data_IF_025375902196
#
_entry.id   IF_025375902196
#
_cell.length_a   1.000
_cell.length_b   1.000
_cell.length_c   1.000
_cell.angle_alpha   90.00
_cell.angle_beta   90.00
_cell.angle_gamma   90.00
#
_symmetry.space_group_name_H-M   'P 1'
#
loop_
_entity.id
_entity.type
_entity.pdbx_description
1 polymer ?
#
# COMPACT_ATOMS: atom_id res chain seq x y z
N UNK A 1 6.65 22.20 -5.57
CA UNK A 1 5.74 22.94 -4.04
C UNK A 1 5.93 22.73 -2.90
N UNK A 2 5.83 22.98 -1.86
CA UNK A 2 6.02 22.62 -0.53
C UNK A 2 4.80 21.61 -0.02
N UNK A 3 5.63 20.58 0.24
CA UNK A 3 4.46 19.24 0.39
C UNK A 3 4.81 18.90 1.76
N UNK A 4 3.56 18.46 2.43
CA UNK A 4 3.80 17.43 3.96
C UNK A 4 3.61 16.13 3.49
N UNK A 5 4.93 15.90 4.00
CA UNK A 5 4.99 13.89 3.57
C UNK A 5 4.70 13.51 5.44
N UNK A 6 4.20 12.70 5.57
CA UNK A 6 3.91 12.23 6.76
C UNK A 6 4.32 10.58 6.42
N UNK A 7 4.99 9.79 7.78
CA UNK A 7 5.25 8.41 7.31
C UNK A 7 6.67 8.18 6.48
N UNK A 8 7.57 9.36 6.38
CA UNK A 8 8.39 9.54 5.75
C UNK A 8 9.26 8.76 5.42
N UNK A 9 9.65 7.83 6.80
CA UNK A 9 10.90 6.78 6.83
C UNK A 9 10.02 5.67 6.60
N UNK A 10 8.74 5.46 6.26
CA UNK A 10 8.11 4.08 5.77
C UNK A 10 8.64 3.79 4.39
N UNK A 11 8.48 2.58 4.32
CA UNK A 11 8.69 1.87 2.74
C UNK A 11 8.33 2.25 1.41
N UNK A 12 6.70 3.09 1.82
CA UNK A 12 6.91 4.14 0.09
C UNK A 12 7.03 5.31 0.81
N UNK A 13 7.01 5.88 2.38
CA UNK A 13 7.38 7.42 2.20
C UNK A 13 8.83 7.60 1.69
N UNK A 14 9.47 6.47 2.37
CA UNK A 14 11.13 7.36 1.78
C UNK A 14 11.16 6.97 0.40
N UNK A 15 10.50 6.51 -0.20
CA UNK A 15 10.72 6.38 -1.77
C UNK A 15 10.12 7.90 -2.67
N UNK A 16 8.82 7.86 -1.81
CA UNK A 16 8.17 9.37 -2.33
C UNK A 16 9.13 10.52 -1.66
N UNK A 17 9.80 10.57 -0.64
CA UNK A 17 10.20 11.63 -0.34
C UNK A 17 11.79 12.05 -0.95
N UNK A 18 12.54 10.50 -1.54
CA UNK A 18 13.31 10.80 -2.39
C UNK A 18 13.03 11.27 -3.89
N UNK A 19 11.98 11.00 -4.07
CA UNK A 19 11.40 11.34 -6.06
C UNK A 19 10.78 12.70 -5.90
N UNK A 20 10.25 13.30 -4.74
CA UNK A 20 9.66 14.60 -4.62
C UNK A 20 10.90 15.88 -3.99
N UNK A 21 12.25 15.07 -3.70
CA UNK A 21 13.78 15.97 -3.97
C UNK A 21 13.82 16.12 -4.57
N UNK A 22 14.06 14.63 -5.85
CA UNK A 22 14.84 14.61 -6.89
C UNK A 22 13.51 15.73 -8.14
N UNK A 23 12.43 15.93 -7.78
CA UNK A 23 11.60 16.95 -8.56
C UNK A 23 11.67 18.28 -8.38
N UNK A 24 12.10 18.84 -6.95
CA UNK A 24 12.52 20.02 -6.62
C UNK A 24 11.23 20.30 -5.72
N UNK A 25 11.07 19.51 -5.20
CA UNK A 25 10.03 20.08 -4.50
C UNK A 25 10.47 20.22 -2.41
N UNK A 26 9.76 21.41 -2.23
CA UNK A 26 10.55 21.35 -0.64
C UNK A 26 9.28 20.32 0.13
N UNK A 27 10.05 20.02 0.81
CA UNK A 27 9.14 18.44 1.56
C UNK A 27 9.61 19.25 2.96
N UNK A 28 8.59 18.93 3.94
CA UNK A 28 8.48 18.67 5.07
C UNK A 28 8.07 17.36 5.60
N UNK A 29 9.36 16.53 5.76
CA UNK A 29 9.29 14.94 6.43
C UNK A 29 9.16 14.86 7.58
N UNK A 30 8.17 14.31 7.72
CA UNK A 30 7.20 13.75 9.15
C UNK A 30 7.46 12.10 9.57
N UNK A 31 7.88 11.98 10.71
CA UNK A 31 7.83 10.94 11.05
C UNK A 31 8.57 10.27 12.25
N UNK A 32 7.83 9.35 13.46
CA UNK A 32 8.08 8.84 14.10
C UNK A 32 10.24 8.53 14.90
N UNK A 33 10.45 8.10 13.68
CA UNK A 33 11.57 7.89 13.62
C UNK A 33 12.42 8.95 13.79
N UNK A 34 12.00 9.82 13.06
CA UNK A 34 13.18 11.27 13.34
C UNK A 34 12.66 12.31 14.38
N UNK A 35 11.63 11.57 15.28
CA UNK A 35 11.16 12.70 16.37
C UNK A 35 10.20 13.67 16.30
N UNK A 36 9.37 13.03 15.22
CA UNK A 36 8.56 14.02 14.71
C UNK A 36 6.94 13.60 15.05
N UNK A 37 6.30 13.70 15.44
CA UNK A 37 4.76 13.11 15.90
C UNK A 37 3.84 13.69 15.01
N UNK A 38 2.98 12.77 13.49
CA UNK A 38 2.09 13.28 13.28
C UNK A 38 1.19 14.19 13.79
N UNK A 39 0.90 13.24 14.29
CA UNK A 39 -0.63 13.57 15.37
C UNK A 39 -0.06 15.25 16.04
N UNK A 40 0.78 15.82 16.38
CA UNK A 40 1.53 17.08 16.96
C UNK A 40 1.59 18.03 15.99
N UNK A 41 1.85 17.94 15.04
CA UNK A 41 1.68 18.39 13.55
C UNK A 41 0.31 18.93 13.38
N UNK A 42 -0.03 17.90 13.47
CA UNK A 42 -2.13 18.21 13.12
C UNK A 42 -2.54 18.94 13.96
N UNK A 43 -2.46 18.63 15.21
CA UNK A 43 -2.91 19.63 16.19
C UNK A 43 -2.17 20.94 16.22
N UNK A 44 -1.16 21.05 15.93
CA UNK A 44 -0.28 22.44 16.74
C UNK A 44 0.15 23.28 15.38
N UNK A 45 0.15 22.89 14.47
CA UNK A 45 0.80 23.16 12.67
C UNK A 45 -0.03 24.18 12.37
N UNK A 46 0.10 25.16 11.79
CA UNK A 46 -0.08 26.03 10.90
C UNK A 46 0.38 26.68 9.82
N UNK A 47 1.46 25.86 9.39
CA UNK A 47 2.47 26.31 7.99
C UNK A 47 1.56 26.07 6.69
N UNK A 48 1.45 26.75 5.59
CA UNK A 48 0.76 26.56 4.53
C UNK A 48 1.67 25.60 3.71
N UNK A 49 1.04 24.31 3.07
CA UNK A 49 1.20 23.59 2.30
C UNK A 49 0.59 23.68 0.81
N UNK A 50 1.34 23.49 -0.13
CA UNK A 50 0.69 23.31 -1.63
C UNK A 50 -0.26 21.63 -1.64
N UNK A 51 0.48 20.72 -1.15
CA UNK A 51 0.20 19.51 -0.76
C UNK A 51 0.42 18.59 0.38
N UNK A 52 -0.56 17.86 0.41
CA UNK A 52 -0.14 16.90 1.85
C UNK A 52 -0.14 15.55 1.33
N UNK A 53 0.53 14.60 1.85
CA UNK A 53 0.53 13.45 1.66
C UNK A 53 0.57 12.42 2.86
N UNK A 54 -0.03 11.73 3.03
CA UNK A 54 -0.33 11.29 4.12
C UNK A 54 -0.10 9.20 4.23
N UNK A 55 1.25 8.96 4.58
CA UNK A 55 1.50 7.58 4.52
C UNK A 55 1.88 6.92 5.70
N UNK A 56 1.51 7.86 6.72
CA UNK A 56 1.83 7.58 7.95
C UNK A 56 0.67 6.59 8.84
N UNK A 57 1.40 5.42 8.63
CA UNK A 57 -0.18 4.57 8.96
C UNK A 57 0.97 3.38 10.35
N UNK A 58 0.73 2.58 11.84
CA UNK A 58 0.67 0.96 12.24
C UNK A 58 0.76 0.34 10.97
N UNK A 59 1.48 -0.85 10.34
CA UNK A 59 1.16 -1.26 9.13
C UNK A 59 2.22 -2.94 9.31
N UNK A 60 1.94 -3.66 9.02
CA UNK A 60 2.82 -4.66 9.21
C UNK A 60 2.34 -6.15 8.09
N UNK A 61 3.31 -7.20 8.38
CA UNK A 61 2.41 -8.84 8.01
C UNK A 61 1.25 -8.90 8.93
N UNK A 62 0.70 -9.85 8.00
CA UNK A 62 -0.33 -10.98 8.48
C UNK A 62 -0.41 -10.99 10.09
N UNK A 63 0.60 -11.67 10.27
CA UNK A 63 0.88 -12.02 12.13
C UNK A 63 1.23 -10.63 12.35
N UNK A 64 1.28 -9.50 12.75
CA UNK A 64 1.32 -8.48 13.39
C UNK A 64 0.13 -7.65 13.34
N UNK A 65 -0.70 -7.50 12.30
CA UNK A 65 -2.24 -7.26 12.51
C UNK A 65 -2.70 -7.66 13.07
N UNK A 66 -2.95 -9.41 13.46
CA UNK A 66 -3.56 -10.28 13.86
C UNK A 66 -3.19 -10.12 15.62
N UNK A 67 -2.07 -9.74 15.74
CA UNK A 67 -1.76 -9.79 16.82
C UNK A 67 -1.65 -8.84 17.71
N UNK A 68 -1.92 -7.60 16.91
CA UNK A 68 -2.39 -6.11 17.93
C UNK A 68 -3.62 -5.93 17.08
N UNK A 69 -4.26 -6.13 17.34
CA UNK A 69 -6.01 -5.68 17.14
C UNK A 69 -5.81 -3.81 16.93
N UNK A 70 -5.63 -3.53 17.94
CA UNK A 70 -5.86 -2.57 18.51
C UNK A 70 -4.93 -1.09 18.06
N UNK A 71 -4.10 -1.58 17.22
CA UNK A 71 -3.05 -0.66 16.46
C UNK A 71 -4.55 0.28 15.16
N UNK A 72 -5.63 -0.71 15.28
CA UNK A 72 -6.22 0.19 14.24
C UNK A 72 -6.99 1.36 14.81
N UNK A 73 -6.88 1.53 16.36
CA UNK A 73 -7.29 2.77 17.14
C UNK A 73 -6.02 3.96 16.66
N UNK A 74 -4.94 3.81 16.56
CA UNK A 74 -3.94 4.91 16.25
C UNK A 74 -3.91 4.99 14.99
N UNK A 75 -4.00 4.39 13.98
CA UNK A 75 -4.34 4.37 12.60
C UNK A 75 -5.56 5.55 12.53
N UNK A 76 -7.31 5.41 13.16
CA UNK A 76 -8.32 5.92 13.16
C UNK A 76 -7.95 7.52 13.50
N UNK A 77 -7.00 7.52 15.12
CA UNK A 77 -6.43 8.74 15.36
C UNK A 77 -5.64 9.68 14.33
N UNK A 78 -4.67 8.69 13.45
CA UNK A 78 -3.63 9.84 12.67
C UNK A 78 -4.84 10.16 11.37
N UNK A 79 -5.44 9.49 10.92
CA UNK A 79 -6.37 9.72 9.65
C UNK A 79 -7.54 10.69 9.94
N UNK A 80 -8.20 10.92 11.34
CA UNK A 80 -9.16 11.36 11.70
C UNK A 80 -8.54 13.38 11.90
N UNK A 81 -7.00 13.07 12.36
CA UNK A 81 -6.50 14.46 12.93
C UNK A 81 -6.39 15.32 11.45
N UNK A 82 -5.66 14.04 11.05
CA UNK A 82 -5.28 14.67 9.27
C UNK A 82 -6.29 14.83 8.86
N UNK A 83 -7.56 14.67 8.75
CA UNK A 83 -8.82 15.28 7.76
C UNK A 83 -9.07 16.26 8.19
N UNK A 84 -9.59 16.60 9.68
CA UNK A 84 -9.32 18.11 10.48
C UNK A 84 -8.77 18.81 10.40
N UNK A 85 -7.16 18.37 10.30
CA UNK A 85 -6.40 19.48 10.01
C UNK A 85 -6.35 19.95 8.58
N UNK A 86 -6.83 19.72 7.45
CA UNK A 86 -6.58 19.64 6.43
C UNK A 86 -8.11 20.71 6.34
N UNK A 87 -9.14 20.57 6.92
CA UNK A 87 -10.41 21.42 6.84
C UNK A 87 -9.71 22.74 7.66
N UNK A 88 -8.94 22.72 8.57
CA UNK A 88 -8.39 23.59 9.17
C UNK A 88 -7.69 24.12 8.54
N UNK A 89 -6.96 24.36 7.97
CA UNK A 89 -6.14 24.80 7.31
C UNK A 89 -5.86 25.02 5.71
N UNK A 90 -6.81 24.37 5.48
CA UNK A 90 -7.58 24.81 4.47
C UNK A 90 -6.47 24.28 2.86
N UNK A 91 -5.86 23.62 3.29
CA UNK A 91 -5.01 22.79 2.48
C UNK A 91 -5.97 22.16 0.91
N UNK A 92 -5.17 22.65 0.39
CA UNK A 92 -6.14 22.98 -1.37
C UNK A 92 -6.20 21.01 -1.94
N UNK A 93 -4.98 19.85 -1.84
CA UNK A 93 -4.66 19.35 -1.90
C UNK A 93 -3.86 18.34 -1.34
N UNK A 94 -4.51 16.76 -1.24
CA UNK A 94 -3.87 15.97 -0.32
C UNK A 94 -4.55 14.33 -0.75
N UNK A 95 -3.26 14.03 -0.90
CA UNK A 95 -2.52 12.34 -1.09
C UNK A 95 -3.42 11.81 0.59
N UNK A 96 -3.91 10.87 0.09
CA UNK A 96 -4.58 9.53 1.46
C UNK A 96 -3.77 8.44 0.68
N UNK A 97 -2.70 7.49 1.18
CA UNK A 97 -2.63 6.08 1.37
C UNK A 97 -3.74 5.40 2.00
N UNK A 98 -4.83 4.99 1.31
CA UNK A 98 -5.55 3.89 1.49
C UNK A 98 -4.91 2.08 1.41
N UNK A 99 -5.44 1.24 1.19
CA UNK A 99 -4.86 0.06 0.91
C UNK A 99 -6.63 -0.59 0.10
N UNK A 100 -5.55 -1.77 -0.47
CA UNK A 100 -6.85 -2.81 -1.14
C UNK A 100 -7.35 -3.45 0.06
N UNK A 101 -6.74 -3.93 1.39
CA UNK A 101 -7.27 -4.29 2.60
C UNK A 101 -8.37 -3.66 2.98
N UNK A 102 -8.99 -2.30 2.21
CA UNK A 102 -10.54 -1.88 2.32
C UNK A 102 -11.53 -2.41 1.75
N UNK A 103 -11.23 -3.36 0.56
CA UNK A 103 -11.89 -3.87 -0.04
C UNK A 103 -12.38 -4.30 0.55
N UNK A 104 -14.22 -5.80 0.49
CA UNK A 104 -15.03 -6.51 1.00
C UNK A 104 -14.19 -7.90 0.67
N UNK A 105 -14.02 -8.32 1.49
CA UNK A 105 -13.42 -9.49 1.87
C UNK A 105 -14.47 -10.70 1.07
N UNK A 106 -15.53 -10.06 0.74
CA UNK A 106 -16.80 -11.34 0.51
C UNK A 106 -16.41 -11.53 -0.93
N UNK A 107 -15.85 -10.06 -2.02
CA UNK A 107 -15.26 -10.13 -3.27
C UNK A 107 -14.13 -10.48 -3.83
N UNK A 108 -13.17 -11.40 -2.56
CA UNK A 108 -12.09 -12.11 -2.17
C UNK A 108 -11.70 -13.16 -1.94
N UNK A 109 -13.34 -14.28 -2.20
CA UNK A 109 -13.51 -15.81 -2.27
C UNK A 109 -12.58 -16.29 -2.48
N UNK A 110 -12.31 -17.58 -2.04
CA UNK A 110 -12.00 -19.04 -3.23
C UNK A 110 -13.23 -18.89 -4.62
N UNK A 111 -12.33 -19.15 -5.77
CA UNK A 111 -13.01 -19.48 -7.10
C UNK A 111 -12.63 -18.73 -8.17
N UNK A 112 -13.40 -18.03 -8.76
CA UNK A 112 -13.06 -17.50 -10.21
C UNK A 112 -11.68 -15.82 -9.71
N UNK A 113 -11.29 -15.31 -10.19
CA UNK A 113 -10.46 -14.48 -9.47
C UNK A 113 -11.32 -13.01 -10.22
N UNK A 114 -12.08 -12.47 -9.24
CA UNK A 114 -12.69 -11.22 -9.42
C UNK A 114 -11.26 -10.10 -9.38
N UNK A 115 -11.34 -9.17 -10.80
CA UNK A 115 -10.27 -7.80 -10.34
C UNK A 115 -11.08 -7.24 -9.52
N UNK A 116 -10.84 -6.29 -8.94
CA UNK A 116 -11.19 -5.46 -7.74
C UNK A 116 -11.65 -3.97 -8.75
N UNK A 117 -12.76 -3.13 -8.65
CA UNK A 117 -12.78 -1.56 -9.32
C UNK A 117 -13.13 -0.94 -7.83
N UNK A 118 -12.87 0.50 -8.17
CA UNK A 118 -13.02 1.24 -7.04
C UNK A 118 -14.52 1.26 -6.64
N UNK A 119 -15.73 1.10 -7.47
CA UNK A 119 -16.98 1.13 -7.46
C UNK A 119 -17.26 0.17 -6.62
N UNK A 120 -16.55 -1.21 -6.05
CA UNK A 120 -16.85 -2.33 -5.42
C UNK A 120 -17.09 -1.60 -3.82
N UNK A 121 -16.43 -1.09 -3.65
CA UNK A 121 -16.64 -0.02 -2.08
C UNK A 121 -17.70 0.63 -2.39
N UNK A 122 -19.11 0.77 -1.70
CA UNK A 122 -20.10 1.68 -1.79
C UNK A 122 -19.66 2.08 -0.42
N UNK A 123 -19.61 3.35 0.17
CA UNK A 123 -19.27 4.01 1.36
C UNK A 123 -20.52 4.25 1.79
N UNK A 124 -21.88 3.93 1.52
CA UNK A 124 -23.26 4.00 2.54
C UNK A 124 -23.82 2.55 2.82
N UNK A 125 -22.65 1.00 2.09
CA UNK A 125 -22.57 -0.18 2.43
C UNK A 125 -21.68 -0.98 2.23
N UNK A 126 -20.04 -0.66 2.36
CA UNK A 126 -19.02 -1.01 2.47
C UNK A 126 -18.57 -2.36 2.61
N UNK A 127 -19.39 -2.84 3.18
CA UNK A 127 -19.20 -4.68 3.50
C UNK A 127 -18.13 -4.46 4.76
N UNK A 128 -17.81 -5.81 4.92
CA UNK A 128 -16.27 -6.36 5.60
C UNK A 128 -14.83 -5.68 5.13
N UNK A 129 -14.15 -5.09 5.58
CA UNK A 129 -12.88 -5.15 5.06
C UNK A 129 -12.13 -6.47 5.40
N UNK A 130 -10.89 -6.04 4.65
CA UNK A 130 -9.55 -6.91 5.57
C UNK A 130 -9.50 -6.32 6.80
N UNK A 131 -9.38 -7.67 7.95
CA UNK A 131 -8.71 -6.84 9.48
C UNK A 131 -9.29 -5.81 9.55
N UNK A 132 -8.43 -5.53 10.87
CA UNK A 132 -8.81 -4.30 11.86
C UNK A 132 -7.87 -2.71 10.64
N UNK A 133 -6.77 -3.29 9.97
CA UNK A 133 -6.37 -2.61 9.17
C UNK A 133 -7.09 -2.33 7.97
N UNK A 134 -7.72 -3.17 7.32
CA UNK A 134 -8.81 -2.80 6.18
C UNK A 134 -9.72 -1.86 6.63
N UNK A 135 -10.43 -2.15 8.42
CA UNK A 135 -11.33 -1.29 8.71
C UNK A 135 -10.73 0.43 9.01
N UNK A 136 -9.73 0.77 9.36
CA UNK A 136 -8.63 1.87 9.51
C UNK A 136 -8.91 2.16 8.02
N UNK A 137 -8.39 1.98 6.75
CA UNK A 137 -7.96 2.87 5.95
C UNK A 137 -9.53 2.84 5.38
N UNK A 138 -10.28 1.77 4.97
CA UNK A 138 -11.85 1.72 4.71
C UNK A 138 -12.74 3.27 5.53
N UNK A 139 -12.25 3.37 6.47
CA UNK A 139 -13.12 4.83 7.65
C UNK A 139 -12.20 5.91 7.08
N UNK A 140 -10.98 5.54 7.16
CA UNK A 140 -10.09 6.93 6.21
C UNK A 140 -10.52 7.35 5.75
N UNK A 141 -10.85 6.44 4.05
CA UNK A 141 -11.42 6.84 3.01
C UNK A 141 -12.90 7.44 3.04
N UNK A 142 -13.60 6.63 3.90
CA UNK A 142 -14.95 7.91 4.00
C UNK A 142 -14.71 8.84 4.71
N UNK A 143 -13.47 9.32 5.73
CA UNK A 143 -13.35 10.65 6.30
C UNK A 143 -13.01 11.87 4.95
N UNK A 144 -11.87 11.00 3.73
CA UNK A 144 -11.98 11.72 2.80
C UNK A 144 -12.72 12.63 1.95
N UNK A 145 -14.20 11.70 1.89
CA UNK A 145 -15.12 12.04 1.34
C UNK A 145 -15.25 13.68 1.96
N UNK A 146 -15.56 13.81 2.99
CA UNK A 146 -16.49 14.73 3.93
C UNK A 146 -15.11 15.88 3.87
N UNK A 147 -13.90 15.95 4.13
CA UNK A 147 -12.98 16.64 3.50
C UNK A 147 -12.70 17.21 2.53
N UNK A 148 -13.41 16.51 1.36
CA UNK A 148 -13.15 16.90 -0.07
C UNK A 148 -14.81 18.10 -0.26
N UNK A 149 -15.95 17.90 0.80
CA UNK A 149 -16.89 18.89 0.83
C UNK A 149 -16.39 19.68 1.70
N UNK A 150 -15.24 20.17 2.89
CA UNK A 150 -14.74 21.04 2.97
C UNK A 150 -13.56 21.76 1.85
N UNK A 151 -13.66 21.57 0.59
CA UNK A 151 -13.07 22.39 -0.35
C UNK A 151 -11.21 21.70 -0.36
N UNK A 152 -10.76 20.66 0.18
CA UNK A 152 -9.76 19.94 -0.46
C UNK A 152 -9.77 18.90 -1.43
N UNK A 153 -9.13 18.85 -2.59
CA UNK A 153 -9.12 18.01 -3.64
C UNK A 153 -8.55 16.90 -3.17
N UNK A 154 -9.13 15.93 -2.88
CA UNK A 154 -8.73 14.71 -2.54
C UNK A 154 -8.12 13.54 -3.19
N UNK A 155 -7.22 12.66 -3.33
CA UNK A 155 -6.55 11.62 -4.38
C UNK A 155 -6.69 11.02 -3.17
N UNK A 156 -7.06 9.19 -3.56
CA UNK A 156 -7.17 8.06 -2.39
C UNK A 156 -6.33 7.41 -3.31
N UNK A 157 -5.35 6.57 -2.90
CA UNK A 157 -4.38 5.45 -3.71
C UNK A 157 -4.41 4.21 -2.71
N UNK A 158 -5.03 3.24 -3.76
CA UNK A 158 -5.32 2.12 -2.93
C UNK A 158 -3.99 0.69 -3.72
N UNK A 159 -2.84 0.97 -2.97
CA UNK A 159 -1.93 -0.03 -3.58
C UNK A 159 -2.65 -1.02 -2.91
N UNK A 160 -2.11 -2.07 -4.07
CA UNK A 160 -2.58 -3.41 -4.00
C UNK A 160 -1.00 -4.03 -3.36
N UNK A 161 -0.67 -5.35 -3.56
CA UNK A 161 0.78 -5.79 -3.16
C UNK A 161 2.22 -5.57 -3.66
N UNK A 162 2.38 -4.08 -3.12
CA UNK A 162 3.67 -3.41 -3.15
C UNK A 162 4.58 -3.85 -2.65
N UNK A 163 5.78 -4.27 -3.38
CA UNK A 163 7.08 -4.61 -2.79
C UNK A 163 8.50 -3.94 -3.70
N UNK A 164 9.41 -4.12 -3.14
CA UNK A 164 10.65 -3.54 -3.40
C UNK A 164 11.66 -4.16 -2.44
N UNK A 165 13.12 -4.40 -3.12
CA UNK A 165 14.75 -5.27 -2.13
C UNK A 165 14.47 -4.14 -0.60
N UNK A 166 13.85 -2.96 -0.36
CA UNK A 166 14.18 -2.63 0.79
C UNK A 166 12.86 -3.05 1.73
N UNK A 167 11.90 -3.68 1.42
CA UNK A 167 10.71 -3.80 2.14
C UNK A 167 10.94 -4.84 3.77
N UNK A 168 10.10 -4.58 4.29
CA UNK A 168 10.65 -5.57 5.81
C UNK A 168 10.09 -7.03 5.01
N UNK A 169 11.03 -7.74 6.03
CA UNK A 169 10.66 -9.22 5.70
C UNK A 169 9.68 -9.88 6.02
N UNK A 170 8.98 -9.40 7.25
CA UNK A 170 7.63 -9.85 7.48
C UNK A 170 6.81 -9.75 6.56
N UNK A 171 7.10 -8.92 5.31
CA UNK A 171 5.72 -9.16 4.16
C UNK A 171 6.25 -10.57 3.31
N UNK A 172 5.53 -11.21 2.36
CA UNK A 172 5.72 -12.38 1.88
C UNK A 172 6.81 -12.13 0.41
N UNK A 173 6.83 -10.72 -0.47
CA UNK A 173 7.66 -10.77 -1.31
C UNK A 173 9.57 -11.14 -0.83
N UNK A 174 9.47 -9.96 0.20
CA UNK A 174 11.30 -10.16 0.89
C UNK A 174 11.07 -11.22 1.20
N UNK A 175 10.20 -12.19 2.32
CA UNK A 175 10.23 -13.21 2.71
C UNK A 175 10.79 -14.51 1.71
N UNK A 176 10.14 -14.40 0.76
CA UNK A 176 10.65 -15.21 -0.94
C UNK A 176 12.08 -14.88 -1.32
N UNK A 177 12.65 -13.96 -0.74
CA UNK A 177 13.89 -13.29 -1.69
C UNK A 177 14.61 -14.13 -0.62
N UNK A 178 14.56 -13.46 0.23
CA UNK A 178 15.53 -14.31 1.47
C UNK A 178 15.83 -15.22 1.39
N UNK A 179 15.05 -16.41 1.54
CA UNK A 179 14.30 -18.02 1.76
C UNK A 179 15.23 -18.30 0.18
N UNK A 180 15.14 -17.73 -1.18
CA UNK A 180 16.21 -17.92 -2.20
C UNK A 180 17.31 -17.67 -2.08
N UNK A 181 17.77 -16.53 -2.04
CA UNK A 181 19.48 -16.15 -1.65
C UNK A 181 19.80 -17.48 -0.16
N UNK A 182 19.40 -17.58 0.56
CA UNK A 182 19.43 -18.74 1.57
C UNK A 182 19.61 -20.35 1.12
N UNK A 183 18.89 -20.47 -0.06
CA UNK A 183 18.52 -21.78 -1.07
C UNK A 183 17.72 -22.42 -0.15
N UNK A 184 16.81 -22.10 0.41
CA UNK A 184 16.17 -23.04 1.22
C UNK A 184 15.67 -24.02 0.98
N UNK A 185 15.60 -25.44 1.11
CA UNK A 185 15.01 -26.58 0.70
C UNK A 185 14.47 -27.60 1.88
N UNK A 186 13.38 -27.91 2.29
CA UNK A 186 11.95 -27.68 1.18
C UNK A 186 12.10 -25.97 1.53
N UNK A 187 11.07 -25.12 0.02
CA UNK A 187 10.53 -23.89 0.06
C UNK A 187 9.40 -23.84 0.86
N UNK A 188 9.71 -23.35 1.55
CA UNK A 188 8.15 -23.17 2.82
C UNK A 188 7.29 -21.94 2.26
N UNK A 189 5.75 -22.09 1.62
CA UNK A 189 4.82 -21.54 1.28
C UNK A 189 3.79 -21.48 2.30
N UNK A 190 3.28 -20.45 2.72
CA UNK A 190 2.13 -20.29 3.84
C UNK A 190 0.76 -20.19 2.84
N UNK A 191 -0.18 -21.11 4.04
CA UNK A 191 -1.44 -21.76 2.95
C UNK A 191 -1.19 -22.97 2.51
N UNK A 192 -2.13 -23.12 1.11
CA UNK A 192 -1.64 -23.82 0.34
C UNK A 192 -1.08 -23.50 -1.04
N UNK A 193 -0.34 -22.34 -0.99
CA UNK A 193 -0.02 -21.65 -2.25
C UNK A 193 -0.66 -21.05 -3.48
N UNK A 194 -2.15 -20.85 -2.90
CA UNK A 194 -2.90 -21.03 -4.19
C UNK A 194 -3.80 -19.36 -3.96
N UNK A 195 -3.17 -18.92 -3.31
CA UNK A 195 -4.00 -17.65 -2.51
C UNK A 195 -3.36 -16.41 -3.70
N UNK A 196 -3.62 -15.65 -4.50
CA UNK A 196 -3.47 -14.92 -5.21
C UNK A 196 -3.35 -13.16 -4.74
N UNK A 197 -1.96 -12.85 -5.49
CA UNK A 197 -2.05 -11.21 -5.31
C UNK A 197 -1.94 -10.61 -6.44
N UNK A 198 -1.73 -9.04 -6.74
CA UNK A 198 -1.27 -8.07 -7.60
C UNK A 198 -0.39 -7.05 -7.24
N UNK A 199 1.36 -7.58 -7.69
CA UNK A 199 2.17 -7.17 -7.28
C UNK A 199 2.31 -5.83 -8.17
N UNK A 200 3.09 -4.75 -7.73
CA UNK A 200 3.30 -3.55 -7.88
C UNK A 200 4.64 -2.90 -7.14
N UNK A 201 6.17 -2.99 -7.97
CA UNK A 201 6.85 -2.42 -7.66
C UNK A 201 6.86 -1.22 -7.40
N UNK A 202 7.81 -0.97 -5.98
CA UNK A 202 7.94 0.48 -5.55
C UNK A 202 8.00 1.78 -6.11
N UNK A 203 9.06 1.63 -7.38
CA UNK A 203 9.23 2.58 -8.39
C UNK A 203 8.12 2.85 -9.34
N UNK A 204 7.31 1.93 -9.56
CA UNK A 204 6.15 2.22 -10.34
C UNK A 204 5.05 2.36 -9.24
N UNK A 205 4.79 2.56 -8.02
CA UNK A 205 4.47 2.99 -7.47
C UNK A 205 4.27 4.26 -6.48
N UNK A 206 5.52 5.21 -6.60
CA UNK A 206 5.82 6.22 -6.42
C UNK A 206 5.89 6.60 -7.89
N UNK A 207 5.76 6.27 -8.75
CA UNK A 207 5.74 6.90 -10.08
C UNK A 207 4.17 6.85 -10.42
N UNK A 208 3.14 6.16 -10.08
CA UNK A 208 1.72 6.54 -10.32
C UNK A 208 1.32 7.66 -9.03
N UNK A 209 2.18 7.31 -8.00
CA UNK A 209 1.61 8.66 -6.94
C UNK A 209 1.81 10.04 -7.53
N UNK A 210 2.85 10.33 -8.55
CA UNK A 210 3.52 11.40 -8.89
C UNK A 210 2.50 11.78 -10.10
N UNK A 211 2.60 10.93 -10.87
CA UNK A 211 1.27 11.37 -11.74
C UNK A 211 0.46 11.75 -11.40
N UNK A 212 -0.09 11.22 -10.82
CA UNK A 212 -1.70 11.43 -10.38
C UNK A 212 -1.98 12.66 -9.50
N UNK A 213 -0.76 13.27 -8.80
CA UNK A 213 -0.30 14.34 -8.24
C UNK A 213 -0.45 15.42 -9.54
N UNK A 214 0.33 15.54 -10.43
CA UNK A 214 0.75 15.92 -11.51
C UNK A 214 -0.98 16.02 -12.63
N UNK A 215 -1.41 14.93 -12.83
CA UNK A 215 -2.80 14.78 -13.63
C UNK A 215 -3.88 15.27 -12.60
N UNK A 216 -3.63 15.53 -11.54
CA UNK A 216 -5.13 16.33 -10.00
C UNK A 216 -6.13 15.24 -9.99
N UNK A 217 -5.34 14.06 -10.43
CA UNK A 217 -6.64 12.95 -9.89
C UNK A 217 -7.37 12.89 -8.82
N UNK A 218 -8.84 12.97 -9.12
CA UNK A 218 -9.39 12.76 -7.44
C UNK A 218 -10.06 11.64 -7.14
N UNK A 219 -9.99 11.43 -6.28
CA UNK A 219 -11.30 9.93 -5.60
C UNK A 219 -9.99 8.93 -5.66
N UNK A 220 -10.78 7.34 -5.71
CA UNK A 220 -9.83 6.50 -5.53
C UNK A 220 -9.14 6.03 -6.71
N UNK A 221 -8.61 5.52 -6.75
CA UNK A 221 -7.80 4.87 -7.72
C UNK A 221 -6.57 3.59 -6.97
N UNK A 222 -6.92 2.63 -7.89
CA UNK A 222 -6.39 1.15 -7.69
C UNK A 222 -4.76 1.51 -8.22
N UNK A 223 -3.75 1.05 -7.35
CA UNK A 223 -1.99 1.05 -7.63
C UNK A 223 -1.85 -0.60 -8.09
N UNK A 224 -1.76 -1.20 -9.36
CA UNK A 224 -1.03 -2.83 -8.92
C UNK A 224 -1.10 -3.11 -10.37
N UNK A 225 -0.54 -4.26 -11.06
CA UNK A 225 -0.83 -4.24 -12.53
C UNK A 225 -1.90 -4.93 -12.83
N UNK A 226 -2.75 -5.72 -12.49
CA UNK A 226 -4.37 -6.05 -12.66
C UNK A 226 -3.77 -7.64 -13.14
N UNK A 227 -2.79 -8.01 -12.76
CA UNK A 227 -2.02 -9.57 -12.65
C UNK A 227 -2.19 -10.54 -11.57
N UNK A 228 -3.09 -11.72 -11.77
CA UNK A 228 -3.17 -12.13 -10.69
C UNK A 228 -1.64 -13.32 -10.43
N UNK A 229 -0.98 -13.17 -9.17
CA UNK A 229 -0.14 -14.18 -9.31
C UNK A 229 -0.03 -14.84 -8.13
N UNK A 230 -0.42 -16.45 -7.92
CA UNK A 230 -0.29 -17.18 -7.07
C UNK A 230 0.96 -17.06 -6.27
N UNK A 231 0.66 -17.83 -4.71
CA UNK A 231 1.64 -18.30 -4.29
C UNK A 231 3.10 -18.82 -4.50
N UNK A 232 2.73 -20.27 -4.86
CA UNK A 232 3.22 -21.05 -5.70
C UNK A 232 4.06 -20.38 -6.95
N UNK A 233 3.18 -19.40 -7.86
CA UNK A 233 3.75 -19.15 -8.78
C UNK A 233 4.77 -18.10 -8.69
N UNK A 234 4.71 -17.32 -7.39
CA UNK A 234 5.83 -16.36 -6.72
C UNK A 234 6.97 -17.20 -6.29
N UNK A 235 6.60 -18.36 -5.97
CA UNK A 235 8.29 -19.12 -5.39
C UNK A 235 8.79 -19.79 -6.59
N UNK A 236 7.95 -20.12 -7.44
CA UNK A 236 8.53 -20.82 -8.98
C UNK A 236 9.42 -19.47 -9.29
N UNK A 237 9.04 -18.13 -9.62
CA UNK A 237 9.67 -17.07 -10.08
C UNK A 237 11.20 -16.95 -9.58
N UNK A 238 10.66 -16.60 -8.48
CA UNK A 238 11.77 -16.73 -7.42
C UNK A 238 12.94 -17.48 -7.27
N UNK A 239 12.89 -18.54 -7.09
CA UNK A 239 13.59 -19.88 -7.66
C UNK A 239 14.51 -20.29 -8.56
N UNK A 240 13.46 -19.93 -9.87
CA UNK A 240 13.99 -19.80 -11.20
C UNK A 240 15.39 -18.82 -11.51
N UNK A 241 15.16 -17.88 -10.79
CA UNK A 241 15.61 -16.87 -10.86
C UNK A 241 16.91 -16.70 -10.09
N UNK A 242 16.66 -17.56 -9.02
CA UNK A 242 18.03 -17.76 -7.92
C UNK A 242 19.08 -19.19 -8.53
N UNK A 243 18.49 -19.46 -9.77
CA UNK A 243 19.16 -20.73 -10.14
C UNK A 243 19.17 -22.20 -9.30
N UNK A 244 17.46 -22.26 -8.81
CA UNK A 244 17.49 -24.04 -7.85
C UNK A 244 16.16 -24.14 -7.88
N UNK A 245 15.89 -25.48 -7.84
CA UNK A 245 14.89 -26.48 -8.11
C UNK A 245 14.46 -27.13 -6.72
N UNK A 246 13.88 -26.35 -5.57
CA UNK A 246 14.05 -26.68 -4.06
C UNK A 246 12.25 -27.32 -4.32
N UNK A 247 12.28 -28.79 -2.99
CA UNK A 247 10.94 -28.97 -2.72
C UNK A 247 9.91 -28.02 -2.14
N UNK A 248 8.94 -27.32 -2.92
CA UNK A 248 8.03 -26.74 -1.77
C UNK A 248 7.24 -27.43 -1.45
N UNK A 249 6.98 -26.82 0.13
CA UNK A 249 6.58 -26.94 1.19
C UNK A 249 5.63 -26.50 1.94
N UNK A 250 4.25 -26.49 1.61
CA UNK A 250 2.48 -26.45 1.72
C UNK A 250 2.77 -25.81 3.22
N UNK A 251 2.28 -24.40 3.69
CA UNK A 251 2.01 -25.16 5.58
C UNK A 251 0.95 -24.34 5.64
N UNK A 252 -0.07 -25.23 5.64
CA UNK A 252 -1.58 -24.99 6.09
C UNK A 252 -2.56 -23.98 7.25
N UNK A 253 -1.65 -25.07 7.85
CA UNK A 253 -1.81 -23.78 9.33
C UNK A 253 -1.35 -22.60 9.52
N UNK A 254 -0.06 -21.46 8.91
CA UNK A 254 0.23 -20.61 8.65
C UNK A 254 -0.65 -19.29 8.48
N UNK A 255 -0.91 -18.06 9.33
CA UNK A 255 -1.46 -16.80 8.80
C UNK A 255 -2.07 -17.07 7.19
N UNK A 256 -3.10 -16.94 6.61
CA UNK A 256 -3.79 -16.55 5.62
C UNK A 256 -4.30 -15.12 5.86
N UNK A 257 -4.70 -14.33 4.92
CA UNK A 257 -5.01 -13.08 4.61
C UNK A 257 -6.37 -14.04 3.22
N UNK A 258 -7.42 -12.59 2.76
CA UNK A 258 -7.91 -13.28 1.27
C UNK A 258 -7.63 -13.96 0.50
N UNK A 259 -8.59 -14.71 -0.01
CA UNK A 259 -7.65 -15.84 -1.43
C UNK A 259 -7.36 -15.23 -2.72
N UNK A 260 -8.19 -14.32 -3.31
CA UNK A 260 -7.46 -13.36 -4.40
C UNK A 260 -7.83 -12.00 -3.90
N UNK A 261 -6.61 -11.05 -4.25
CA UNK A 261 -6.67 -9.63 -4.63
C UNK A 261 -5.99 -9.20 -5.37
N UNK A 262 -6.83 -8.85 -6.21
CA UNK A 262 -6.12 -8.63 -7.86
C UNK A 262 -7.07 -7.20 -7.84
N UNK A 263 -6.61 -6.28 -8.81
CA UNK A 263 -7.11 -4.73 -9.19
C UNK A 263 -7.78 -5.08 -10.42
N UNK A 264 -8.42 -3.91 -11.19
CA UNK A 264 -8.75 -3.72 -12.26
C UNK A 264 -7.74 -2.10 -12.01
N UNK A 265 -6.63 -1.90 -13.23
CA UNK A 265 -6.45 -1.03 -13.22
C UNK A 265 -6.61 0.20 -14.17
N UNK A 266 -7.45 -0.32 -14.79
CA UNK A 266 -7.88 1.08 -15.64
C UNK A 266 -7.58 2.23 -15.58
N UNK A 267 -7.77 2.39 -14.10
CA UNK A 267 -8.36 3.91 -13.90
C UNK A 267 -6.72 4.70 -14.14
N UNK A 268 -5.97 4.27 -13.25
CA UNK A 268 -4.24 3.90 -13.22
C UNK A 268 -4.05 4.53 -14.76
N UNK A 269 -4.11 2.99 -15.38
CA UNK A 269 -3.75 3.15 -16.72
C UNK A 269 -3.88 4.29 -17.89
N UNK A 270 -5.00 5.20 -17.41
CA UNK A 270 -5.14 6.69 -17.94
C UNK A 270 -4.34 7.57 -17.72
N UNK A 271 -2.88 7.57 -16.73
CA UNK A 271 -2.32 8.58 -16.28
C UNK A 271 -0.78 7.74 -16.31
N UNK A 272 -1.12 6.47 -16.03
CA UNK A 272 0.46 5.65 -15.91
C UNK A 272 0.64 4.67 -16.22
N UNK A 273 1.87 3.99 -17.01
CA UNK A 273 1.92 2.97 -16.91
C UNK A 273 2.85 2.20 -16.41
N UNK A 274 2.65 1.04 -15.39
CA UNK A 274 3.82 -0.26 -14.17
C UNK A 274 4.83 -0.15 -15.65
N UNK A 275 5.97 -0.23 -15.39
CA UNK A 275 7.41 0.02 -15.84
C UNK A 275 8.17 -1.62 -15.50
N UNK A 276 7.90 -1.76 -14.19
CA UNK A 276 8.87 -2.79 -13.13
C UNK A 276 7.79 -4.27 -13.83
N UNK A 277 8.44 -5.35 -14.63
CA UNK A 277 7.41 -6.01 -14.52
C UNK A 277 7.91 -6.64 -12.78
N UNK A 278 6.78 -7.73 -12.17
CA UNK A 278 7.21 -9.05 -11.15
C UNK A 278 8.43 -9.94 -11.44
N UNK A 279 8.89 -10.38 -12.60
CA UNK A 279 10.17 -11.09 -12.66
C UNK A 279 11.41 -9.79 -13.34
N UNK A 280 11.39 -8.67 -13.48
CA UNK A 280 12.08 -8.14 -13.19
C UNK A 280 12.77 -7.46 -11.85
N UNK A 281 11.55 -7.02 -10.86
CA UNK A 281 11.45 -6.64 -9.79
C UNK A 281 12.24 -7.65 -8.81
N UNK A 282 12.18 -8.68 -9.17
CA UNK A 282 12.98 -10.05 -8.68
C UNK A 282 14.18 -10.56 -8.66
N UNK A 283 14.63 -10.38 -10.00
CA UNK A 283 15.74 -10.23 -10.35
C UNK A 283 16.83 -8.74 -9.89
N UNK A 284 16.13 -8.29 -9.63
CA UNK A 284 16.91 -6.64 -9.24
C UNK A 284 16.78 -7.17 -7.24
N UNK A 285 16.03 -7.48 -6.66
CA UNK A 285 15.80 -7.46 -5.24
C UNK A 285 16.63 -8.81 -5.07
N UNK A 286 16.87 -9.72 -5.97
CA UNK A 286 18.14 -11.29 -5.92
C UNK A 286 19.52 -10.60 -6.09
N UNK A 287 19.69 -9.39 -6.45
CA UNK A 287 20.91 -8.67 -6.89
C UNK A 287 21.15 -8.16 -5.62
N UNK A 288 20.70 -7.15 -5.32
CA UNK A 288 20.89 -6.27 -3.52
C UNK A 288 21.36 -7.13 -2.41
#
# INVERSE_FOLDING_TARGET
MHVLLTGSAGFVGRHLHAALDARGDTVTAVDLIHGRDALDLFRFDSAPYDLAIHCAAIVGGRASIDGSPLGVATNLALDSWYMRWLARLGIPRAVYFSSSAAYPVILQQPGEVRRLIETDIDYQRPGRPDATYGLAKLTGEQLCQYAATEGTQMTILRPFSGYGSDQDDAYPFPAFIRRARERQDPFEVWGDGKSTRDWIHIDDLVGATLAAIDEEVTGPVNLGWGRATSFDELAGYVTQAAGYSPVVKHLPSAPQGVHHRVCDPTRMLAFYQPKVTLEEGIRRALAS
#
